data_IF_211771433835
#
_entry.id   IF_211771433835
#
_cell.length_a   1.000
_cell.length_b   1.000
_cell.length_c   1.000
_cell.angle_alpha   90.00
_cell.angle_beta   90.00
_cell.angle_gamma   90.00
#
_symmetry.space_group_name_H-M   'P 1'
#
loop_
_entity.id
_entity.type
_entity.pdbx_description
1 polymer ?
#
# COMPACT_ATOMS: atom_id res chain seq x y z
N UNK A 1 -4.52 -12.10 0.30
CA UNK A 1 -4.65 -13.56 -0.45
C UNK A 1 -4.63 -15.13 0.93
N UNK A 2 -4.77 -16.25 0.03
CA UNK A 2 -4.09 -17.14 0.51
C UNK A 2 -2.59 -16.85 1.14
N UNK A 3 -2.80 -17.47 2.65
CA UNK A 3 -1.27 -17.38 3.28
C UNK A 3 -1.33 -15.68 3.71
N UNK A 4 -1.95 -15.00 3.79
CA UNK A 4 -1.62 -13.38 4.21
C UNK A 4 -2.30 -13.90 5.89
N UNK A 5 -1.82 -13.15 6.83
CA UNK A 5 -2.25 -13.08 8.37
C UNK A 5 -2.26 -14.69 8.59
N UNK A 6 -3.76 -14.75 8.65
CA UNK A 6 -4.63 -15.85 9.06
C UNK A 6 -5.37 -16.86 8.35
N UNK A 7 -5.34 -16.05 6.90
CA UNK A 7 -5.59 -16.98 5.42
C UNK A 7 -4.78 -17.90 4.90
N UNK A 8 -5.39 -19.00 5.04
CA UNK A 8 -4.53 -20.19 4.77
C UNK A 8 -5.62 -20.97 4.13
N UNK A 9 -5.03 -21.84 2.94
CA UNK A 9 -5.48 -23.55 2.29
C UNK A 9 -4.93 -25.07 2.72
N UNK A 10 -6.03 -25.90 3.02
CA UNK A 10 -5.44 -27.00 3.29
C UNK A 10 -4.65 -28.10 1.97
N UNK A 11 -4.56 -27.37 1.05
CA UNK A 11 -4.02 -27.81 -0.38
C UNK A 11 -3.03 -27.07 -0.57
N UNK A 12 -1.55 -27.43 -0.28
CA UNK A 12 -0.24 -26.24 -0.93
C UNK A 12 -0.47 -25.78 -2.31
N UNK A 13 -1.26 -26.30 -3.37
CA UNK A 13 -1.32 -25.36 -4.63
C UNK A 13 -2.51 -24.08 -4.28
N UNK A 14 -3.30 -24.09 -3.31
CA UNK A 14 -4.45 -22.85 -2.91
C UNK A 14 -3.72 -21.86 -2.52
N UNK A 15 -1.85 -21.64 -2.60
CA UNK A 15 -1.12 -20.76 -2.51
C UNK A 15 -0.48 -20.04 -3.34
N UNK A 16 -0.85 -20.57 -4.89
CA UNK A 16 0.01 -20.75 -6.04
C UNK A 16 -1.53 -19.23 -6.43
N UNK A 17 -1.53 -18.20 -5.94
CA UNK A 17 -2.62 -16.86 -6.26
C UNK A 17 -1.32 -16.18 -6.83
N UNK A 18 -2.14 -14.63 -7.60
CA UNK A 18 -1.93 -13.41 -8.39
C UNK A 18 -2.66 -12.73 -7.90
N UNK A 19 -2.45 -11.38 -8.08
CA UNK A 19 -3.26 -10.21 -8.06
C UNK A 19 -4.52 -10.68 -8.62
N UNK A 20 -4.79 -11.44 -9.66
CA UNK A 20 -5.79 -11.38 -10.38
C UNK A 20 -6.47 -12.36 -9.55
N UNK A 21 -5.88 -13.66 -9.21
CA UNK A 21 -6.90 -14.94 -8.88
C UNK A 21 -6.71 -14.39 -7.04
N UNK A 22 -6.27 -13.73 -6.73
CA UNK A 22 -6.73 -13.13 -5.49
C UNK A 22 -8.23 -12.28 -5.49
N UNK A 23 -8.19 -11.44 -6.57
CA UNK A 23 -8.85 -10.34 -6.90
C UNK A 23 -9.98 -10.50 -6.71
N UNK A 24 -10.61 -12.42 -7.57
CA UNK A 24 -11.34 -12.89 -8.09
C UNK A 24 -12.15 -13.95 -6.56
N UNK A 25 -11.12 -14.18 -5.75
CA UNK A 25 -10.89 -14.76 -4.37
C UNK A 25 -11.96 -13.90 -3.23
N UNK A 26 -11.46 -12.58 -3.68
CA UNK A 26 -12.01 -11.69 -2.85
C UNK A 26 -13.16 -10.96 -3.27
N UNK A 27 -13.85 -11.09 -4.20
CA UNK A 27 -14.94 -11.34 -5.31
C UNK A 27 -15.88 -12.04 -4.75
N UNK A 28 -15.36 -13.53 -4.64
CA UNK A 28 -15.82 -14.40 -4.16
C UNK A 28 -16.37 -14.94 -3.05
N UNK A 29 -15.35 -13.99 -2.21
CA UNK A 29 -15.83 -13.70 -0.38
C UNK A 29 -16.70 -12.69 -0.42
N UNK A 30 -16.67 -11.80 -1.45
CA UNK A 30 -17.87 -10.44 -0.87
C UNK A 30 -18.89 -11.09 -0.98
N UNK A 31 -19.24 -12.15 -2.02
CA UNK A 31 -20.65 -12.72 -2.10
C UNK A 31 -21.25 -13.64 -1.65
N UNK A 32 -20.30 -14.00 -0.74
CA UNK A 32 -20.50 -15.52 0.18
C UNK A 32 -20.51 -14.64 1.72
N UNK A 33 -20.26 -13.48 1.57
CA UNK A 33 -20.43 -12.72 2.99
C UNK A 33 -21.53 -12.26 2.73
N UNK A 34 -22.17 -11.74 1.98
CA UNK A 34 -23.39 -10.75 1.61
C UNK A 34 -24.42 -11.47 1.67
N UNK A 35 -24.20 -12.53 1.20
CA UNK A 35 -25.37 -14.26 1.44
C UNK A 35 -25.75 -14.45 3.06
N UNK A 36 -24.70 -14.74 3.87
CA UNK A 36 -24.86 -14.93 4.64
C UNK A 36 -25.23 -13.95 6.01
N UNK A 37 -24.56 -12.77 5.76
CA UNK A 37 -25.32 -11.42 6.07
C UNK A 37 -26.04 -10.19 5.01
N UNK A 38 -27.32 -10.95 5.10
CA UNK A 38 -28.23 -9.86 4.48
C UNK A 38 -28.41 -9.01 4.55
N UNK A 39 -28.66 -8.38 5.90
CA UNK A 39 -29.09 -7.70 6.89
C UNK A 39 -27.98 -6.24 6.15
N UNK A 40 -26.55 -6.68 5.65
CA UNK A 40 -25.88 -5.45 4.96
C UNK A 40 -25.98 -5.34 4.00
N UNK A 41 -26.86 -5.57 3.28
CA UNK A 41 -27.04 -5.17 1.35
C UNK A 41 -27.38 -4.13 1.50
N UNK A 42 -28.44 -3.49 2.05
CA UNK A 42 -28.78 -2.36 1.71
C UNK A 42 -27.93 -1.38 2.23
N UNK A 43 -26.84 -1.39 2.60
CA UNK A 43 -25.72 -0.77 3.35
C UNK A 43 -24.84 0.08 2.03
N UNK A 44 -24.48 1.34 1.98
CA UNK A 44 -23.10 1.74 0.74
C UNK A 44 -22.15 0.66 0.60
N UNK A 45 -21.72 0.01 0.19
CA UNK A 45 -20.83 -0.31 -0.27
C UNK A 45 -19.40 0.50 -0.90
N UNK A 46 -18.01 0.34 -0.33
CA UNK A 46 -16.91 1.01 -0.24
C UNK A 46 -15.72 -0.20 -0.78
N UNK A 47 -14.68 0.11 -1.70
CA UNK A 47 -13.87 -0.88 -1.40
C UNK A 47 -12.46 0.57 -1.40
N UNK A 48 -12.01 -0.09 -0.25
CA UNK A 48 -10.45 0.54 -0.04
C UNK A 48 -9.58 -0.02 -0.03
N UNK A 49 -8.07 0.63 -0.05
CA UNK A 49 -6.94 0.20 0.64
C UNK A 49 -5.25 0.77 0.02
N UNK A 50 -4.08 0.63 0.27
CA UNK A 50 -3.23 1.03 0.23
C UNK A 50 -2.31 0.51 -0.51
N UNK A 51 -1.40 0.94 -1.21
CA UNK A 51 0.23 0.64 -1.43
C UNK A 51 -0.30 -0.49 -3.18
N UNK A 52 -0.18 -1.99 -2.99
CA UNK A 52 -0.17 -2.99 -4.15
C UNK A 52 -1.66 -2.90 -4.16
N UNK A 53 -2.59 -2.74 -3.11
CA UNK A 53 -4.37 -2.55 -3.37
C UNK A 53 -4.65 -1.67 -4.67
N UNK A 54 -3.88 -0.80 -4.65
CA UNK A 54 -4.35 0.00 -6.33
C UNK A 54 -4.24 -0.69 -7.05
N UNK A 55 -4.02 -1.72 -7.73
CA UNK A 55 -3.84 -3.29 -8.51
C UNK A 55 -5.35 -3.75 -8.03
N UNK A 56 -5.59 -4.18 -6.56
CA UNK A 56 -6.42 -5.15 -5.86
C UNK A 56 -7.84 -4.57 -6.54
N UNK A 57 -7.88 -3.02 -5.73
CA UNK A 57 -9.11 -2.32 -5.65
C UNK A 57 -10.24 -1.96 -6.86
N UNK A 58 -9.22 -1.98 -7.47
CA UNK A 58 -10.27 -1.22 -9.01
C UNK A 58 -10.90 -2.29 -9.80
N UNK A 59 -9.72 -3.25 -9.58
CA UNK A 59 -10.24 -4.34 -10.24
C UNK A 59 -11.22 -4.81 -9.94
N UNK A 60 -11.42 -5.38 -8.47
CA UNK A 60 -12.30 -5.95 -7.46
C UNK A 60 -13.66 -5.12 -8.06
N UNK A 61 -13.40 -3.58 -7.87
CA UNK A 61 -14.54 -2.84 -8.30
C UNK A 61 -14.87 -2.98 -9.35
N UNK A 62 -14.69 -3.43 -10.18
CA UNK A 62 -14.98 -3.48 -11.75
C UNK A 62 -15.74 -4.71 -12.03
N UNK A 63 -15.30 -5.95 -11.46
CA UNK A 63 -15.85 -7.04 -10.91
C UNK A 63 -17.19 -7.21 -10.72
N UNK A 64 -17.53 -6.61 -9.39
CA UNK A 64 -18.72 -5.99 -8.95
C UNK A 64 -19.37 -5.33 -9.96
N UNK A 65 -18.91 -4.12 -10.41
CA UNK A 65 -19.85 -3.38 -11.28
C UNK A 65 -20.18 -4.51 -12.56
N UNK A 66 -19.49 -5.52 -12.94
CA UNK A 66 -20.02 -6.81 -14.07
C UNK A 66 -20.91 -7.72 -13.28
N UNK A 67 -20.93 -7.75 -12.44
CA UNK A 67 -21.99 -8.63 -11.54
C UNK A 67 -23.14 -8.02 -11.38
N UNK A 68 -23.08 -6.73 -10.90
CA UNK A 68 -24.81 -5.75 -10.99
C UNK A 68 -25.11 -5.57 -12.11
N UNK A 69 -24.02 -5.35 -12.93
CA UNK A 69 -25.18 -5.54 -14.56
C UNK A 69 -25.39 -6.51 -15.40
N UNK A 70 -24.62 -7.46 -15.03
CA UNK A 70 -25.40 -9.22 -15.43
C UNK A 70 -26.46 -9.89 -14.09
N UNK A 71 -27.12 -8.49 -13.64
CA UNK A 71 -28.10 -9.24 -12.21
C UNK A 71 -27.61 -10.80 -11.71
N UNK A 72 -26.33 -10.39 -11.23
CA UNK A 72 -25.82 -11.75 -10.61
C UNK A 72 -26.15 -11.25 -8.85
N UNK A 73 -26.98 -12.49 -8.61
CA UNK A 73 -27.33 -12.39 -6.61
C UNK A 73 -26.36 -12.70 -6.20
N UNK A 74 -26.16 -11.81 -5.25
CA UNK A 74 -26.51 -10.78 -4.24
C UNK A 74 -26.29 -9.66 -5.22
N UNK A 75 -27.10 -8.43 -4.91
CA UNK A 75 -26.98 -7.49 -5.71
C UNK A 75 -26.14 -6.72 -4.38
N UNK A 76 -24.78 -6.00 -4.64
CA UNK A 76 -23.99 -5.27 -3.77
C UNK A 76 -24.49 -3.78 -4.01
N UNK A 77 -24.42 -3.19 -3.13
CA UNK A 77 -24.70 -1.76 -3.05
C UNK A 77 -23.49 -0.72 -3.04
N UNK A 78 -22.76 -0.94 -4.45
CA UNK A 78 -21.61 -0.45 -4.33
C UNK A 78 -21.41 1.01 -5.00
N UNK A 79 -20.84 1.93 -3.86
CA UNK A 79 -20.80 3.35 -4.29
C UNK A 79 -19.74 3.73 -4.48
N UNK A 80 -18.73 3.42 -4.73
CA UNK A 80 -17.24 3.84 -4.81
C UNK A 80 -16.11 2.95 -4.51
N UNK A 81 -14.81 3.56 -4.25
CA UNK A 81 -13.45 2.98 -3.70
C UNK A 81 -12.34 3.90 -3.31
N UNK A 82 -11.60 3.66 -2.96
CA UNK A 82 -11.15 4.35 -2.29
C UNK A 82 -9.19 3.54 -2.06
N UNK A 83 -8.45 4.37 -3.09
CA UNK A 83 -6.71 4.27 -2.91
C UNK A 83 -6.06 5.31 -2.49
N UNK A 84 -5.18 4.48 -1.20
CA UNK A 84 -4.01 5.44 -0.83
C UNK A 84 -2.74 5.01 -1.10
N UNK A 85 -1.76 5.86 -1.52
CA UNK A 85 -0.26 5.77 -2.19
C UNK A 85 -0.54 4.83 -3.00
N UNK A 86 -1.31 4.23 -4.27
CA UNK A 86 -1.54 3.39 -4.37
C UNK A 86 -0.35 3.04 -6.00
N UNK A 87 -0.18 2.15 -5.76
CA UNK A 87 1.27 1.43 -7.25
C UNK A 87 0.09 1.28 -8.21
N UNK A 88 0.17 1.47 -9.33
CA UNK A 88 -0.32 1.11 -10.45
C UNK A 88 0.31 0.31 -11.54
N UNK A 89 1.91 -0.28 -11.69
CA UNK A 89 2.14 -1.10 -12.44
C UNK A 89 2.86 0.18 -13.40
N UNK A 90 2.50 0.83 -13.23
CA UNK A 90 3.12 1.82 -14.59
C UNK A 90 4.70 2.01 -14.44
N UNK A 91 5.13 2.85 -15.69
CA UNK A 91 6.71 3.17 -15.22
C UNK A 91 6.56 4.50 -14.40
N UNK A 92 6.17 5.19 -14.38
CA UNK A 92 5.54 6.37 -13.53
C UNK A 92 5.27 6.07 -12.12
N UNK A 93 5.24 5.12 -11.89
CA UNK A 93 5.54 4.93 -9.88
C UNK A 93 7.12 4.72 -10.06
N UNK A 94 7.67 4.39 -10.41
CA UNK A 94 9.33 4.54 -10.83
C UNK A 94 10.02 5.60 -10.85
N UNK A 95 9.82 6.36 -11.94
CA UNK A 95 10.23 7.37 -12.19
C UNK A 95 9.82 8.91 -11.98
N UNK A 96 8.89 9.05 -10.89
CA UNK A 96 8.70 10.18 -9.93
C UNK A 96 8.96 9.95 -8.50
N UNK A 97 9.55 8.79 -8.24
CA UNK A 97 10.50 8.82 -7.24
C UNK A 97 11.84 9.80 -7.25
N UNK A 98 12.35 9.75 -8.16
CA UNK A 98 13.57 11.15 -8.50
C UNK A 98 13.13 12.04 -9.07
N UNK A 99 12.23 12.22 -9.08
CA UNK A 99 11.58 14.06 -9.04
C UNK A 99 11.24 14.16 -7.65
N UNK A 100 10.43 13.63 -6.73
CA UNK A 100 10.18 13.71 -5.38
C UNK A 100 11.60 13.35 -4.44
N UNK A 101 12.53 12.85 -4.35
CA UNK A 101 13.63 12.75 -3.80
C UNK A 101 14.73 13.93 -3.92
N UNK A 102 14.51 14.41 -5.22
CA UNK A 102 14.97 15.74 -5.49
C UNK A 102 14.18 16.84 -4.86
N UNK A 103 12.42 17.21 -5.23
CA UNK A 103 12.15 17.97 -4.26
C UNK A 103 12.25 18.24 -3.00
N UNK A 104 12.05 16.86 -1.70
CA UNK A 104 12.67 17.29 -0.94
C UNK A 104 13.75 17.45 -0.41
N UNK A 105 14.94 17.12 -0.86
CA UNK A 105 16.42 17.42 -0.70
C UNK A 105 17.42 15.95 -0.29
N UNK A 106 17.06 14.86 -0.79
CA UNK A 106 17.50 13.91 -0.63
C UNK A 106 18.49 13.58 -1.82
N UNK A 107 17.90 13.71 -2.83
CA UNK A 107 19.57 14.25 -3.99
C UNK A 107 19.85 15.67 -4.65
N UNK A 108 20.93 16.39 -5.02
CA UNK A 108 21.46 17.44 -5.73
C UNK A 108 20.62 17.21 -6.62
N UNK A 109 20.75 18.66 -7.31
CA UNK A 109 20.42 18.98 -8.54
C UNK A 109 21.74 18.11 -9.59
N UNK A 110 22.61 18.05 -9.41
CA UNK A 110 23.48 17.62 -10.40
C UNK A 110 22.95 15.85 -10.70
N UNK A 111 22.75 15.64 -9.79
CA UNK A 111 22.16 14.00 -9.97
C UNK A 111 21.13 13.97 -10.60
N UNK A 112 19.90 14.92 -10.19
CA UNK A 112 18.51 14.99 -10.74
C UNK A 112 18.60 14.83 -12.01
N UNK A 113 19.22 16.38 -12.51
CA UNK A 113 19.77 16.21 -14.18
C UNK A 113 20.53 15.17 -14.81
N UNK A 114 21.30 14.70 -13.94
CA UNK A 114 22.14 13.08 -14.96
C UNK A 114 20.96 12.36 -15.11
N UNK A 115 20.09 12.38 -14.50
CA UNK A 115 18.84 11.27 -14.20
C UNK A 115 18.04 11.38 -15.57
N UNK A 116 17.44 12.80 -15.44
CA UNK A 116 16.62 13.16 -16.51
C UNK A 116 17.54 12.90 -17.75
N UNK A 117 18.75 13.59 -18.05
CA UNK A 117 19.48 13.52 -19.39
C UNK A 117 19.30 11.93 -19.69
N UNK A 118 20.25 10.99 -19.33
CA UNK A 118 20.34 9.92 -19.55
C UNK A 118 19.87 8.50 -19.03
N UNK A 119 18.05 8.63 -18.59
CA UNK A 119 17.25 7.23 -18.38
C UNK A 119 16.40 7.99 -19.09
N UNK A 120 16.31 8.65 -20.11
CA UNK A 120 14.78 9.28 -21.03
C UNK A 120 14.50 7.78 -21.74
N UNK A 121 13.25 7.37 -21.27
CA UNK A 121 12.34 6.08 -21.91
C UNK A 121 12.69 5.04 -21.05
N UNK A 122 14.02 4.69 -20.42
CA UNK A 122 14.30 3.85 -19.51
C UNK A 122 13.08 3.17 -18.27
N UNK A 123 13.81 2.01 -17.95
CA UNK A 123 12.77 0.79 -16.85
C UNK A 123 13.61 1.38 -15.79
N UNK A 124 12.99 2.42 -15.02
CA UNK A 124 13.92 2.73 -13.57
C UNK A 124 14.59 1.72 -12.77
N UNK A 125 13.84 0.59 -12.83
CA UNK A 125 13.50 -0.49 -12.26
C UNK A 125 14.56 -1.76 -12.64
N UNK A 126 15.09 -1.33 -13.99
CA UNK A 126 16.09 -2.43 -15.18
C UNK A 126 16.54 -1.45 -16.14
N UNK A 127 17.98 -0.46 -15.63
CA UNK A 127 17.87 0.54 -17.13
C UNK A 127 18.99 -0.39 -17.49
N UNK A 128 19.09 -0.41 -18.91
CA UNK A 128 19.77 -1.13 -19.90
C UNK A 128 21.09 0.11 -20.15
N UNK A 129 20.82 1.10 -20.17
CA UNK A 129 21.99 2.51 -20.20
C UNK A 129 22.99 2.56 -19.04
N UNK A 130 24.28 2.24 -19.48
CA UNK A 130 25.32 2.29 -18.53
C UNK A 130 25.59 3.60 -17.42
N UNK A 131 25.43 4.54 -18.35
CA UNK A 131 25.14 6.19 -17.26
C UNK A 131 23.96 5.87 -16.13
N UNK A 132 22.88 5.69 -17.03
CA UNK A 132 21.64 5.78 -16.33
C UNK A 132 21.60 4.94 -14.85
N UNK A 133 22.17 3.77 -15.20
CA UNK A 133 22.40 2.72 -14.26
C UNK A 133 23.22 3.36 -12.89
N UNK A 134 24.26 4.35 -13.34
CA UNK A 134 24.92 4.32 -12.99
C UNK A 134 24.02 5.66 -11.62
N UNK A 135 23.73 6.46 -12.05
CA UNK A 135 23.06 7.16 -11.62
C UNK A 135 22.14 6.88 -11.07
N UNK A 136 21.37 6.04 -11.38
CA UNK A 136 20.04 5.50 -10.59
C UNK A 136 20.49 4.37 -9.03
N UNK A 137 21.99 4.11 -9.65
CA UNK A 137 22.79 3.47 -8.55
C UNK A 137 23.32 4.33 -7.34
N UNK A 138 23.36 5.95 -7.90
CA UNK A 138 23.63 6.65 -6.53
C UNK A 138 22.66 7.22 -5.80
N UNK A 139 21.77 7.80 -6.63
CA UNK A 139 19.95 8.24 -6.34
C UNK A 139 19.73 6.42 -5.24
N UNK A 140 19.62 5.60 -5.64
CA UNK A 140 19.51 4.42 -4.37
C UNK A 140 19.88 4.44 -3.60
N UNK A 141 21.23 4.65 -3.18
CA UNK A 141 22.24 4.32 -1.88
C UNK A 141 21.92 5.70 -1.63
N UNK A 142 21.26 6.88 -2.02
CA UNK A 142 21.11 8.08 -1.02
C UNK A 142 19.75 8.17 -0.49
N UNK A 143 18.66 7.53 -1.33
CA UNK A 143 17.54 7.26 -0.67
C UNK A 143 17.77 6.25 0.33
N UNK A 144 17.70 5.36 0.11
CA UNK A 144 18.20 4.41 1.31
C UNK A 144 18.59 4.60 2.29
N UNK A 145 18.88 5.98 2.95
CA UNK A 145 19.70 6.54 3.95
C UNK A 145 18.46 7.62 4.88
N UNK A 146 17.67 7.10 4.19
CA UNK A 146 16.05 7.52 4.68
C UNK A 146 14.68 6.27 5.30
N UNK A 147 14.06 6.61 5.73
CA UNK A 147 12.93 5.80 6.23
C UNK A 147 11.79 6.31 4.81
N UNK A 148 12.20 5.48 3.77
CA UNK A 148 10.79 5.66 2.42
C UNK A 148 9.50 5.69 2.63
N UNK A 149 9.18 4.91 3.89
CA UNK A 149 8.18 5.04 3.93
C UNK A 149 7.31 6.24 4.82
N UNK A 150 7.99 7.17 5.17
CA UNK A 150 8.24 8.05 5.60
C UNK A 150 9.22 8.85 6.23
N UNK A 151 9.75 10.02 5.02
CA UNK A 151 10.59 10.28 5.14
C UNK A 151 11.20 11.44 6.35
N UNK A 152 10.42 11.65 6.99
CA UNK A 152 11.17 12.55 8.26
C UNK A 152 11.64 11.79 9.47
N UNK A 153 10.96 10.53 9.72
CA UNK A 153 11.12 9.89 10.72
C UNK A 153 12.21 8.94 10.44
N UNK A 154 12.72 8.59 11.41
CA UNK A 154 14.29 7.90 11.69
C UNK A 154 13.93 6.81 10.85
N UNK A 155 15.20 5.82 10.04
CA UNK A 155 15.75 4.27 9.70
C UNK A 155 16.07 3.75 11.09
N UNK A 156 15.23 3.25 11.79
CA UNK A 156 15.86 2.39 12.89
C UNK A 156 16.48 1.27 12.60
N UNK A 157 16.38 0.99 11.50
CA UNK A 157 17.54 -0.28 11.11
C UNK A 157 18.78 0.51 11.13
N UNK A 158 19.48 1.33 10.75
CA UNK A 158 20.50 2.23 10.32
C UNK A 158 21.02 2.86 11.92
N UNK A 159 19.79 3.19 12.88
CA UNK A 159 19.94 4.13 13.56
C UNK A 159 20.30 2.81 15.21
N UNK A 160 20.70 1.48 14.84
CA UNK A 160 21.20 0.31 15.74
C UNK A 160 22.84 -0.10 15.28
N UNK A 161 23.58 0.84 15.94
CA UNK A 161 24.73 0.48 15.87
C UNK A 161 25.11 -0.68 17.37
N UNK A 162 25.00 -1.90 16.53
CA UNK A 162 25.65 -2.83 17.69
C UNK A 162 27.11 -2.60 17.14
N UNK A 163 28.40 -3.08 17.54
CA UNK A 163 29.34 -3.16 17.90
C UNK A 163 29.87 -3.99 15.86
N UNK A 164 30.13 -3.07 14.93
CA UNK A 164 30.74 -3.75 13.67
C UNK A 164 29.94 -3.81 12.68
N UNK A 165 29.27 -2.84 12.03
CA UNK A 165 28.27 -3.34 10.95
C UNK A 165 28.58 -2.98 9.71
N UNK A 166 29.09 -3.15 8.56
CA UNK A 166 29.42 -2.90 7.20
C UNK A 166 28.00 -2.77 6.18
N UNK A 167 27.65 -1.73 5.45
CA UNK A 167 26.59 -0.99 4.72
C UNK A 167 25.77 -1.70 3.83
N UNK A 168 25.72 -2.87 4.63
CA UNK A 168 24.37 -4.04 3.44
C UNK A 168 23.09 -4.29 3.71
N UNK A 169 22.45 -3.11 3.04
CA UNK A 169 20.81 -3.32 3.49
C UNK A 169 20.57 -4.94 3.07
N UNK A 170 21.36 -5.27 2.74
CA UNK A 170 20.39 -7.03 1.60
C UNK A 170 21.41 -8.31 3.03
N UNK A 171 21.89 -7.60 3.71
CA UNK A 171 22.90 -8.45 4.46
C UNK A 171 21.93 -8.75 6.00
N UNK A 172 20.79 -7.79 6.46
CA UNK A 172 20.20 -7.72 7.13
C UNK A 172 18.58 -8.95 6.99
N UNK A 173 18.64 -9.70 5.94
CA UNK A 173 18.12 -10.86 5.88
C UNK A 173 18.92 -11.95 6.52
N UNK A 174 20.06 -11.58 6.73
CA UNK A 174 21.08 -13.46 7.32
C UNK A 174 21.97 -13.18 8.96
N UNK A 175 21.59 -12.32 9.45
CA UNK A 175 22.11 -12.26 10.86
C UNK A 175 20.79 -13.47 11.40
N UNK A 176 20.89 -14.45 11.01
CA UNK A 176 20.67 -15.90 12.38
C UNK A 176 21.77 -15.35 13.57
N UNK A 177 20.92 -14.97 14.02
CA UNK A 177 21.12 -14.93 15.62
C UNK A 177 21.25 -16.04 16.03
N UNK A 178 22.91 -16.51 16.41
CA UNK A 178 23.06 -17.82 16.88
C UNK A 178 22.60 -17.65 17.81
N UNK A 179 21.53 -17.99 18.43
CA UNK A 179 20.52 -18.52 19.86
C UNK A 179 19.17 -19.10 18.95
N UNK A 180 19.25 -20.18 18.91
CA UNK A 180 17.72 -20.58 19.00
C UNK A 180 17.31 -20.58 20.13
N UNK A 181 17.25 -19.51 20.98
CA UNK A 181 15.99 -19.66 22.46
C UNK A 181 14.53 -19.32 21.83
N UNK A 182 14.24 -20.60 21.47
CA UNK A 182 12.36 -20.58 21.90
C UNK A 182 11.78 -19.63 22.19
N UNK A 183 11.73 -18.44 21.78
CA UNK A 183 10.20 -17.22 22.06
C UNK A 183 9.30 -17.75 22.29
N UNK A 184 9.07 -18.07 23.50
CA UNK A 184 7.47 -18.60 24.10
C UNK A 184 6.70 -16.88 24.13
N UNK A 185 5.43 -17.34 23.48
CA UNK A 185 4.37 -16.27 23.43
C UNK A 185 2.90 -17.35 24.31
N UNK A 186 3.22 -16.73 25.51
CA UNK A 186 2.42 -17.54 26.82
C UNK A 186 1.78 -18.34 26.30
N UNK A 187 2.69 -19.96 26.30
CA UNK A 187 2.44 -20.87 26.19
C UNK A 187 2.50 -21.27 24.80
N UNK A 188 3.08 -20.58 23.58
CA UNK A 188 3.24 -21.03 22.13
C UNK A 188 4.48 -20.87 21.80
N UNK A 189 5.10 -22.03 21.10
CA UNK A 189 6.58 -21.50 20.37
C UNK A 189 6.34 -20.41 19.40
N UNK A 190 7.18 -19.98 19.11
CA UNK A 190 7.00 -18.98 17.75
C UNK A 190 8.27 -19.66 17.20
N UNK A 191 8.77 -19.64 15.65
CA UNK A 191 9.58 -19.92 14.90
C UNK A 191 10.11 -19.18 14.25
N UNK A 192 9.49 -17.69 14.33
CA UNK A 192 10.28 -16.65 13.35
C UNK A 192 10.18 -15.12 13.45
N UNK A 193 10.09 -14.76 15.42
CA UNK A 193 9.90 -13.78 15.57
C UNK A 193 10.87 -12.69 14.72
N UNK A 194 10.51 -11.33 14.84
CA UNK A 194 11.19 -10.13 13.77
C UNK A 194 12.29 -9.60 14.72
N UNK A 195 12.91 -8.98 13.74
CA UNK A 195 13.93 -8.16 14.52
C UNK A 195 13.63 -7.38 15.77
N UNK A 196 13.90 -7.24 17.05
CA UNK A 196 13.70 -6.35 18.12
C UNK A 196 14.38 -4.91 17.72
N UNK A 197 13.18 -4.42 17.27
CA UNK A 197 13.19 -2.73 17.09
C UNK A 197 13.67 -1.77 18.80
N UNK A 198 14.33 -0.58 18.34
CA UNK A 198 14.27 0.16 19.75
C UNK A 198 13.00 0.43 19.98
N UNK A 199 12.64 0.80 21.48
CA UNK A 199 11.30 1.66 21.38
C UNK A 199 10.91 2.55 20.93
N UNK A 200 11.55 3.77 21.01
CA UNK A 200 11.35 4.83 20.16
C UNK A 200 11.27 4.91 18.81
N UNK A 201 11.40 3.36 18.27
CA UNK A 201 11.00 3.54 16.66
C UNK A 201 9.41 3.61 16.52
N UNK A 202 9.16 4.28 15.14
CA UNK A 202 7.62 3.74 14.89
C UNK A 202 7.47 2.39 14.36
N UNK A 203 8.12 1.97 13.99
CA UNK A 203 7.99 0.33 13.40
C UNK A 203 7.79 -0.27 14.72
N UNK A 204 8.17 0.25 15.87
CA UNK A 204 8.09 -0.84 17.06
C UNK A 204 6.60 -1.21 17.27
N UNK A 205 5.69 -0.41 17.13
CA UNK A 205 4.21 -0.82 17.27
C UNK A 205 4.21 -2.23 16.23
N UNK A 206 5.01 -2.09 15.00
CA UNK A 206 4.48 -3.31 13.75
C UNK A 206 5.14 -4.43 14.69
N UNK A 207 6.41 -4.45 15.79
CA UNK A 207 7.06 -5.33 16.00
C UNK A 207 6.15 -6.61 17.13
N UNK A 208 5.14 -5.28 17.86
CA UNK A 208 4.65 -5.62 18.94
C UNK A 208 3.66 -7.03 18.55
N UNK A 209 2.72 -5.83 17.18
CA UNK A 209 1.98 -7.22 16.53
C UNK A 209 1.92 -8.17 16.13
N UNK A 210 3.19 -8.45 15.91
CA UNK A 210 3.42 -10.34 15.87
C UNK A 210 3.39 -11.12 17.03
N UNK A 211 3.60 -10.36 17.79
CA UNK A 211 3.65 -11.08 19.44
C UNK A 211 1.92 -11.30 20.10
N UNK A 212 1.41 -10.00 19.54
CA UNK A 212 0.00 -9.81 20.09
C UNK A 212 -1.02 -10.87 19.40
N UNK A 213 -0.63 -11.25 18.25
CA UNK A 213 -1.41 -12.19 17.24
C UNK A 213 -1.36 -13.51 17.11
N UNK A 214 0.32 -13.69 17.64
CA UNK A 214 0.83 -15.15 18.15
C UNK A 214 0.03 -15.57 19.60
N UNK A 215 -0.07 -14.78 20.09
CA UNK A 215 -0.81 -15.02 21.38
C UNK A 215 -1.43 -15.87 21.52
N UNK A 216 -1.69 -16.82 22.59
CA UNK A 216 -2.55 -17.72 22.25
C UNK A 216 -4.12 -17.11 22.92
N UNK A 217 -4.35 -16.16 23.76
CA UNK A 217 -5.67 -15.71 24.30
C UNK A 217 -6.06 -15.32 22.94
N UNK A 218 -5.19 -14.45 22.26
CA UNK A 218 -5.55 -13.52 20.99
C UNK A 218 -6.28 -14.56 19.74
N UNK A 219 -5.41 -15.58 20.30
CA UNK A 219 -5.76 -16.61 18.43
C UNK A 219 -7.04 -17.07 18.84
N UNK A 220 -7.59 -17.13 20.30
CA UNK A 220 -8.76 -18.27 21.02
C UNK A 220 -10.00 -16.91 20.36
N UNK A 221 -9.83 -15.90 20.67
CA UNK A 221 -10.33 -14.77 20.84
C UNK A 221 -10.77 -14.60 19.48
N UNK A 222 -10.05 -14.68 18.49
CA UNK A 222 -10.14 -14.67 17.00
C UNK A 222 -11.10 -15.57 16.23
N UNK A 223 -10.93 -16.99 17.02
CA UNK A 223 -11.33 -18.20 16.46
C UNK A 223 -10.35 -18.55 15.48
N UNK A 224 -9.26 -18.64 16.20
CA UNK A 224 -7.94 -19.79 14.82
C UNK A 224 -7.77 -20.48 14.90
N UNK A 225 -8.30 -21.38 14.68
CA UNK A 225 -7.71 -22.88 14.82
C UNK A 225 -6.60 -23.47 15.08
N UNK A 226 -6.52 -24.53 15.34
CA UNK A 226 -5.47 -25.23 15.46
C UNK A 226 -5.40 -25.61 14.24
N UNK A 227 -4.31 -26.21 13.47
CA UNK A 227 -4.10 -26.94 12.37
C UNK A 227 -4.42 -26.19 11.19
N UNK A 228 -4.97 -25.13 11.41
CA UNK A 228 -4.96 -23.89 10.18
C UNK A 228 -3.48 -23.25 10.24
N UNK A 229 -3.06 -22.25 10.63
CA UNK A 229 -2.34 -21.53 10.22
C UNK A 229 -1.54 -21.35 11.73
N UNK A 230 0.08 -21.95 11.69
CA UNK A 230 1.24 -21.82 12.32
C UNK A 230 1.36 -20.50 13.23
N UNK A 231 1.67 -19.32 12.29
CA UNK A 231 2.51 -18.18 12.82
C UNK A 231 1.75 -17.42 11.98
N UNK A 232 1.20 -16.29 12.84
CA UNK A 232 0.84 -15.45 12.42
C UNK A 232 1.78 -14.35 11.74
N UNK A 233 2.46 -13.99 10.35
CA UNK A 233 3.18 -12.44 10.00
C UNK A 233 2.60 -11.61 9.20
N UNK A 234 3.07 -10.74 9.46
CA UNK A 234 2.80 -9.16 9.31
C UNK A 234 2.47 -9.31 7.83
N UNK A 235 3.88 -9.60 6.92
CA UNK A 235 3.90 -9.60 5.72
C UNK A 235 4.96 -11.11 5.15
N UNK A 236 4.44 -11.65 4.43
CA UNK A 236 5.68 -12.33 3.55
C UNK A 236 6.36 -11.43 2.49
N UNK A 237 8.00 -12.26 2.53
CA UNK A 237 8.86 -11.49 1.70
C UNK A 237 9.69 -12.82 0.83
N UNK A 238 8.88 -12.99 -0.61
CA UNK A 238 9.39 -14.13 -1.21
C UNK A 238 9.31 -15.96 -0.65
N UNK A 239 8.63 -16.03 0.58
CA UNK A 239 8.60 -17.10 1.22
C UNK A 239 7.63 -17.80 0.67
N UNK A 240 6.40 -16.89 0.10
CA UNK A 240 5.45 -17.31 -0.52
C UNK A 240 5.44 -17.25 -2.40
N UNK A 241 4.69 -18.34 -3.10
CA UNK A 241 4.67 -17.76 -4.25
C UNK A 241 2.78 -16.77 -4.64
N UNK A 242 3.53 -15.77 -5.00
CA UNK A 242 3.19 -14.39 -5.22
C UNK A 242 3.29 -13.64 -6.36
N UNK A 243 2.28 -14.16 -7.90
CA UNK A 243 2.08 -13.53 -9.45
C UNK A 243 1.93 -12.35 -8.98
N UNK A 244 2.48 -11.07 -9.52
CA UNK A 244 2.27 -10.10 -9.76
C UNK A 244 1.90 -10.00 -11.34
N UNK A 245 0.43 -10.25 -11.48
CA UNK A 245 -0.29 -10.32 -12.55
C UNK A 245 -1.34 -9.06 -13.41
N UNK A 246 -1.01 -8.43 -12.61
CA UNK A 246 -1.78 -6.81 -13.05
C UNK A 246 -0.27 -5.93 -13.54
N UNK A 247 -0.48 -5.99 -15.14
CA UNK A 247 0.60 -5.46 -15.56
C UNK A 247 0.25 -3.75 -15.35
N UNK A 248 -0.88 -3.04 -15.77
CA UNK A 248 -1.16 -2.08 -15.11
C UNK A 248 -2.72 -1.51 -14.78
N UNK A 249 -2.70 -0.94 -13.51
CA UNK A 249 -4.47 -0.75 -13.15
C UNK A 249 -5.39 0.18 -13.94
N UNK A 250 -4.40 0.99 -14.59
CA UNK A 250 -5.14 2.44 -14.28
C UNK A 250 -6.65 2.42 -15.32
N UNK A 251 -6.15 1.04 -16.86
CA UNK A 251 -7.82 0.72 -16.86
C UNK A 251 -8.82 0.51 -16.44
N UNK A 252 -8.81 -0.27 -15.41
CA UNK A 252 -9.33 -0.43 -14.23
C UNK A 252 -10.41 0.66 -13.52
N UNK A 253 -9.22 1.67 -12.98
CA UNK A 253 -9.91 2.75 -12.63
C UNK A 253 -10.70 3.57 -13.54
N UNK A 254 -9.93 3.61 -15.04
CA UNK A 254 -11.29 4.66 -16.23
C UNK A 254 -12.45 3.80 -16.32
N UNK A 255 -12.46 2.25 -16.02
CA UNK A 255 -13.49 1.78 -16.51
C UNK A 255 -14.78 1.56 -15.72
N UNK A 256 -14.37 1.77 -13.93
CA UNK A 256 -15.03 1.90 -13.07
C UNK A 256 -15.95 3.27 -12.47
N UNK A 257 -14.73 4.06 -12.79
CA UNK A 257 -15.07 6.02 -12.81
C UNK A 257 -16.20 6.07 -13.81
N UNK A 258 -15.50 5.11 -15.15
CA UNK A 258 -17.02 5.59 -16.72
C UNK A 258 -18.41 4.93 -16.24
N UNK A 259 -18.30 3.85 -15.40
CA UNK A 259 -19.57 3.14 -14.87
C UNK A 259 -20.26 4.27 -13.57
N UNK A 260 -19.85 5.45 -12.91
CA UNK A 260 -20.30 6.23 -12.59
C UNK A 260 -20.44 6.51 -11.08
N UNK A 261 -19.06 5.01 -11.30
CA UNK A 261 -18.95 4.88 -9.40
C UNK A 261 -17.95 5.98 -8.79
N UNK A 262 -18.10 6.48 -7.34
CA UNK A 262 -16.88 7.46 -7.28
C UNK A 262 -15.81 6.83 -6.65
N UNK A 263 -14.70 7.53 -7.27
CA UNK A 263 -12.90 7.30 -6.31
C UNK A 263 -12.51 8.53 -5.71
N UNK A 264 -11.70 7.96 -4.65
CA UNK A 264 -10.71 8.64 -3.77
C UNK A 264 -9.25 8.27 -4.15
N UNK A 265 -8.45 8.77 -4.62
CA UNK A 265 -7.29 8.87 -4.81
C UNK A 265 -6.15 9.38 -3.74
N UNK A 266 -5.86 9.23 -3.16
CA UNK A 266 -5.03 10.23 -1.81
C UNK A 266 -3.42 9.48 -1.08
N UNK A 267 -2.71 10.69 -1.40
CA UNK A 267 -1.41 10.41 -0.95
C UNK A 267 -0.80 11.10 0.31
N UNK A 268 -0.14 10.83 0.71
CA UNK A 268 0.64 10.58 1.81
C UNK A 268 1.67 11.44 1.27
N UNK A 269 2.23 13.09 1.53
CA UNK A 269 3.11 13.51 0.78
C UNK A 269 4.46 13.57 1.42
N UNK A 270 4.74 12.73 2.38
CA UNK A 270 5.98 12.39 2.45
C UNK A 270 6.42 10.86 2.22
N UNK A 271 5.51 10.00 1.65
CA UNK A 271 5.62 8.69 0.73
C UNK A 271 6.81 8.65 -0.13
N UNK A 272 7.86 8.28 -0.14
CA UNK A 272 9.17 7.94 -1.16
C UNK A 272 9.07 6.60 -1.62
N UNK A 273 8.18 5.56 -1.47
CA UNK A 273 7.95 4.09 -1.84
C UNK A 273 7.02 4.67 -3.07
N UNK A 274 5.74 5.41 -2.74
CA UNK A 274 4.66 5.48 -3.99
C UNK A 274 4.34 7.17 -4.24
N UNK A 275 5.54 8.33 -4.97
CA UNK A 275 5.16 9.43 -4.13
C UNK A 275 3.81 9.67 -5.08
N UNK A 276 3.37 10.76 -4.11
CA UNK A 276 1.81 12.03 -4.64
C UNK A 276 2.16 12.36 -6.41
N UNK A 277 3.72 12.44 -6.47
CA UNK A 277 3.38 13.45 -7.91
C UNK A 277 3.53 11.90 -8.68
N UNK A 278 3.95 10.73 -8.66
CA UNK A 278 3.32 9.63 -9.64
C UNK A 278 1.86 9.29 -9.61
N UNK A 279 1.19 9.27 -8.02
CA UNK A 279 -0.04 9.33 -8.27
C UNK A 279 -0.97 10.36 -8.84
N UNK A 280 -0.31 11.52 -8.88
CA UNK A 280 -1.01 12.91 -9.70
C UNK A 280 -0.90 13.00 -11.05
N UNK A 281 0.04 12.23 -11.70
CA UNK A 281 0.25 11.71 -12.85
C UNK A 281 -0.15 10.96 -13.89
N UNK A 282 -0.56 9.79 -13.14
CA UNK A 282 -1.81 8.51 -13.92
C UNK A 282 -2.57 9.22 -13.52
N UNK A 283 -3.20 9.94 -12.57
CA UNK A 283 -4.80 10.36 -12.33
C UNK A 283 -5.07 11.68 -13.51
N UNK A 284 -3.78 12.32 -13.82
CA UNK A 284 -4.26 13.19 -14.94
C UNK A 284 -4.41 12.65 -16.48
N UNK A 285 -3.56 11.23 -16.45
CA UNK A 285 -3.13 10.67 -17.66
C UNK A 285 -4.83 10.08 -17.99
N UNK A 286 -5.63 10.25 -17.09
CA UNK A 286 -7.31 9.49 -17.62
C UNK A 286 -7.61 10.59 -18.13
N UNK A 287 -7.34 11.59 -18.38
CA UNK A 287 -8.13 12.87 -19.01
C UNK A 287 -9.14 13.39 -18.77
N UNK A 288 -9.85 13.22 -17.58
CA UNK A 288 -10.68 13.85 -17.37
C UNK A 288 -10.72 15.23 -17.06
N UNK A 289 -11.71 15.88 -17.31
CA UNK A 289 -12.07 17.51 -16.91
C UNK A 289 -12.27 17.85 -15.32
N UNK A 290 -11.37 18.90 -15.02
CA UNK A 290 -11.39 19.19 -13.50
C UNK A 290 -12.61 19.87 -13.83
N UNK A 291 -12.98 19.72 -12.53
CA UNK A 291 -14.44 20.27 -11.90
C UNK A 291 -14.33 21.19 -10.71
N UNK A 292 -13.09 21.24 -10.36
CA UNK A 292 -12.92 21.83 -9.10
C UNK A 292 -11.84 21.78 -8.73
N UNK A 293 -10.54 22.99 -9.04
CA UNK A 293 -9.32 23.36 -9.00
C UNK A 293 -8.38 23.02 -7.97
N UNK A 294 -7.26 22.80 -8.30
CA UNK A 294 -6.23 22.73 -7.18
C UNK A 294 -6.04 23.31 -6.16
N UNK A 295 -6.71 23.07 -5.12
CA UNK A 295 -6.79 23.77 -3.78
C UNK A 295 -6.61 23.22 -2.42
N UNK A 296 -6.53 23.73 -1.28
CA UNK A 296 -6.11 23.61 0.16
C UNK A 296 -7.13 22.98 0.31
N UNK A 297 -7.57 21.55 1.53
CA UNK A 297 -8.33 21.25 2.52
C UNK A 297 -7.95 21.27 3.67
N UNK A 298 -8.98 21.56 4.52
CA UNK A 298 -8.72 22.21 6.34
C UNK A 298 -8.84 21.31 7.03
N UNK A 299 -8.23 21.27 7.77
CA UNK A 299 -8.98 20.07 9.24
C UNK A 299 -8.26 21.68 10.54
N UNK A 300 -9.44 21.55 11.34
CA UNK A 300 -8.49 22.55 12.59
C UNK A 300 -8.09 23.80 11.85
N UNK A 301 -8.55 24.96 10.53
CA UNK A 301 -7.86 25.56 10.81
C UNK A 301 -6.43 25.84 9.73
N UNK A 302 -6.38 24.36 9.97
CA UNK A 302 -4.62 24.42 9.38
C UNK A 302 -5.00 23.36 7.67
N UNK A 303 -3.77 23.56 7.00
CA UNK A 303 -4.21 22.74 5.64
C UNK A 303 -3.54 21.63 5.96
N UNK A 304 -4.90 20.72 6.06
CA UNK A 304 -4.69 19.16 6.10
C UNK A 304 -4.08 18.27 4.64
N UNK A 305 -3.71 19.33 3.30
CA UNK A 305 -3.34 18.75 2.47
C UNK A 305 -4.12 19.78 1.26
N UNK A 306 -3.94 19.10 0.30
CA UNK A 306 -4.64 19.42 -1.37
C UNK A 306 -5.63 19.17 -2.30
N UNK A 307 -6.44 19.16 -2.56
CA UNK A 307 -6.73 17.97 -3.50
C UNK A 307 -7.63 19.21 -5.01
N UNK A 308 -8.22 18.02 -5.76
CA UNK A 308 -8.39 18.03 -6.78
C UNK A 308 -9.78 17.14 -6.99
N UNK A 309 -10.61 17.94 -8.19
CA UNK A 309 -11.62 16.86 -8.83
C UNK A 309 -12.04 17.12 -10.47
N UNK A 310 -12.28 16.10 -10.68
CA UNK A 310 -12.75 15.60 -12.07
C UNK A 310 -14.37 14.97 -11.79
N UNK A 311 -14.55 15.22 -13.34
CA UNK A 311 -16.03 14.89 -13.95
C UNK A 311 -16.52 13.93 -14.03
N UNK A 312 -15.78 12.69 -13.42
CA UNK A 312 -16.01 11.11 -13.72
C UNK A 312 -16.26 11.08 -12.13
N UNK A 313 -16.70 11.48 -11.26
CA UNK A 313 -16.32 11.27 -9.45
C UNK A 313 -15.27 11.21 -9.12
N UNK A 314 -14.16 11.39 -9.57
CA UNK A 314 -12.97 10.91 -9.36
C UNK A 314 -12.13 12.29 -8.57
N UNK A 315 -11.95 12.05 -7.06
CA UNK A 315 -11.21 13.10 -6.03
C UNK A 315 -9.79 12.49 -6.02
N UNK A 316 -8.40 12.95 -5.98
CA UNK A 316 -7.41 13.22 -5.65
C UNK A 316 -7.19 13.66 -4.45
N UNK A 317 -6.31 13.27 -3.33
CA UNK A 317 -5.85 14.12 -2.65
C UNK A 317 -4.48 13.95 -1.87
N UNK A 318 -4.07 15.07 -1.64
CA UNK A 318 -2.33 14.66 -0.46
C UNK A 318 -2.68 14.74 1.16
N UNK A 319 -2.31 14.31 1.76
CA UNK A 319 -2.79 14.42 3.09
C UNK A 319 -1.23 14.90 3.55
N UNK A 320 -0.77 16.27 4.18
CA UNK A 320 0.11 16.71 4.49
C UNK A 320 0.43 15.89 5.88
N UNK A 321 1.94 15.73 5.89
CA UNK A 321 2.80 15.14 6.98
C UNK A 321 2.63 13.73 6.61
N UNK A 322 1.60 13.28 5.87
CA UNK A 322 1.63 11.76 6.15
C UNK A 322 2.68 11.13 5.39
N UNK A 323 2.92 9.40 5.49
CA UNK A 323 3.80 8.44 4.67
C UNK A 323 2.57 7.42 4.01
N UNK A 324 3.27 6.45 3.76
CA UNK A 324 3.26 5.55 2.60
C UNK A 324 1.52 5.14 3.30
N UNK A 325 1.00 4.36 4.30
CA UNK A 325 0.22 4.30 4.70
C UNK A 325 -0.25 5.04 5.82
N UNK A 326 -1.37 6.06 4.63
CA UNK A 326 -1.11 7.77 5.64
C UNK A 326 -1.95 7.57 7.04
N UNK A 327 -3.05 7.29 6.55
CA UNK A 327 -3.98 7.02 8.42
C UNK A 327 -3.02 6.32 9.48
N UNK A 328 -2.02 5.88 9.25
CA UNK A 328 -0.96 5.43 10.14
C UNK A 328 -0.44 6.63 10.94
N UNK A 329 -0.08 7.47 10.13
CA UNK A 329 0.74 8.57 10.45
C UNK A 329 -0.09 10.08 10.46
N UNK A 330 -1.37 10.32 9.92
CA UNK A 330 -1.82 11.44 9.89
C UNK A 330 -3.51 11.03 10.22
N UNK A 331 -3.74 10.04 11.53
CA UNK A 331 -5.09 9.39 11.89
C UNK A 331 -6.41 10.15 11.46
N UNK A 332 -6.06 11.67 12.14
CA UNK A 332 -6.77 12.82 12.08
C UNK A 332 -7.16 13.33 10.80
N UNK A 333 -6.43 13.62 10.17
CA UNK A 333 -6.21 14.10 8.56
C UNK A 333 -7.25 12.97 7.80
N UNK A 334 -6.97 11.83 7.88
CA UNK A 334 -7.59 10.55 6.73
C UNK A 334 -8.99 10.31 7.37
N UNK A 335 -8.68 10.51 8.38
CA UNK A 335 -10.57 10.11 9.14
C UNK A 335 -11.35 11.25 8.74
N UNK A 336 -11.19 12.58 8.63
CA UNK A 336 -12.01 13.50 8.60
C UNK A 336 -11.88 13.67 6.82
N UNK A 337 -10.72 13.43 5.46
CA UNK A 337 -10.91 12.90 4.31
C UNK A 337 -12.03 12.08 4.12
N UNK A 338 -11.83 10.48 4.92
CA UNK A 338 -12.66 9.53 4.75
C UNK A 338 -14.53 9.89 4.77
N UNK A 339 -14.35 10.54 6.37
CA UNK A 339 -15.36 10.99 6.39
C UNK A 339 -16.17 12.00 5.48
N UNK A 340 -15.97 13.03 5.15
CA UNK A 340 -16.04 13.91 4.08
C UNK A 340 -16.43 13.13 2.97
N UNK A 341 -15.16 12.77 2.47
CA UNK A 341 -15.42 12.17 0.79
C UNK A 341 -16.57 11.48 1.12
N UNK A 342 -17.21 10.53 2.14
CA UNK A 342 -18.16 9.39 1.91
C UNK A 342 -19.16 9.94 2.13
N UNK A 343 -19.39 10.99 2.86
CA UNK A 343 -20.64 11.43 3.33
C UNK A 343 -21.35 12.69 1.78
N UNK A 344 -20.27 12.87 0.96
CA UNK A 344 -20.90 13.88 -0.08
C UNK A 344 -20.10 14.99 0.34
N UNK A 345 -19.68 15.66 1.31
CA UNK A 345 -19.18 16.60 1.72
C UNK A 345 -17.46 17.26 1.42
N UNK A 346 -17.45 18.20 0.80
CA UNK A 346 -16.29 18.88 0.01
C UNK A 346 -15.25 18.52 1.30
N UNK A 347 -14.21 18.04 0.32
CA UNK A 347 -12.93 18.11 1.30
C UNK A 347 -12.36 19.33 1.90
#
# INVERSE_FOLDING_TARGET
>A
PVGAGFSFSRRPQGYDVGEVSTSLQLHELLIKWFTDHPKFLTNPLYLGGDSLAGHLVPFIAQKISEGIEAGRSPILNLKGYLVGNPATGEIIDESSKVSYAHGVGIIPDQLYETILEHCQGEDYRKPTNTPCAQALGTFNNLRSEVMTAQILLDDCYLVSPGPGTQTDKSASASRKILSEEAVIVRGRRVKHPPPRVPLGCYSYTAYLSYFWANDVLTRDALGIKDGTVDEWVRCHSGDLPYAVDIGSSIKYHRNVTANGYRALVYSGDHDAIVPHLGTQAWVRSLGFPVVDDWRAWHLDGQSAGFTIAYSNNMTFATVKGAGHTAPQYEPERCYAMFSRWVLHQPL
#
